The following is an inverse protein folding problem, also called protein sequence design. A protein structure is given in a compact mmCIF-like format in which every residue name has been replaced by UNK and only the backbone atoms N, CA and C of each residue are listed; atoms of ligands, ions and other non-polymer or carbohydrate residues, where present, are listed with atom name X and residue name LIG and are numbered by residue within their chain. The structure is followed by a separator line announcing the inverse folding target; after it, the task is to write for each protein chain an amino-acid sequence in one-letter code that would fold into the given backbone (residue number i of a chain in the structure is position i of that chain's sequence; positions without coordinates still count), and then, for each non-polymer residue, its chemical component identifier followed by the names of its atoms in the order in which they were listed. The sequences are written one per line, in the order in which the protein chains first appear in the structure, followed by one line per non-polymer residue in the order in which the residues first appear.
data_IF_830222572881
#
_entry.id   IF_830222572881
#
_cell.length_a   1.000
_cell.length_b   1.000
_cell.length_c   1.000
_cell.angle_alpha   90.00
_cell.angle_beta   90.00
_cell.angle_gamma   90.00
#
_symmetry.space_group_name_H-M   'P 1'
#
loop_
_entity.id
_entity.type
_entity.pdbx_description
1 polymer ?
#
# COMPACT_ATOMS: atom_id res chain seq x y z
N UNK A 1 -24.83 -8.43 -3.19
CA UNK A 1 -24.38 -7.78 -3.91
C UNK A 1 -23.00 -6.60 -3.15
N UNK A 2 -22.50 -6.94 -1.56
CA UNK A 2 -22.43 -6.17 -0.67
C UNK A 2 -21.01 -6.29 0.16
N UNK A 3 -20.22 -7.24 -0.10
CA UNK A 3 -18.68 -7.26 0.35
C UNK A 3 -17.97 -6.39 0.13
N UNK A 4 -17.85 -5.78 -0.80
CA UNK A 4 -16.86 -4.82 -1.74
C UNK A 4 -16.49 -3.07 -0.60
N UNK A 5 -17.63 -3.21 0.13
CA UNK A 5 -17.34 -1.67 0.50
C UNK A 5 -16.11 -1.93 1.81
N UNK A 6 -16.37 -2.74 2.54
CA UNK A 6 -16.07 -2.14 3.94
C UNK A 6 -14.25 -2.42 4.27
N UNK A 7 -13.76 -3.02 2.92
CA UNK A 7 -12.08 -2.95 3.36
C UNK A 7 -11.23 -1.78 3.30
N UNK A 8 -12.12 -0.99 2.38
CA UNK A 8 -11.35 0.45 1.86
C UNK A 8 -11.52 1.66 3.06
N UNK A 9 -12.12 1.23 3.51
CA UNK A 9 -12.70 2.68 4.53
C UNK A 9 -11.85 1.79 5.76
N UNK A 10 -10.96 1.12 6.19
CA UNK A 10 -10.12 0.64 7.50
C UNK A 10 -8.93 1.05 7.06
N UNK A 11 -8.43 0.98 5.98
CA UNK A 11 -6.97 1.36 5.68
C UNK A 11 -7.02 3.00 5.88
N UNK A 12 -7.99 3.56 5.28
CA UNK A 12 -8.15 5.25 5.47
C UNK A 12 -8.02 5.83 6.81
N UNK A 13 -8.59 4.87 7.38
CA UNK A 13 -8.62 5.62 9.07
C UNK A 13 -7.39 5.62 9.75
N UNK A 14 -6.43 4.72 9.70
CA UNK A 14 -5.19 4.52 9.75
C UNK A 14 -4.25 5.58 9.71
N UNK A 15 -4.81 5.88 8.46
CA UNK A 15 -3.51 6.81 7.43
C UNK A 15 -4.04 8.49 7.74
N UNK A 16 -5.01 8.15 7.88
CA UNK A 16 -5.91 9.55 8.10
C UNK A 16 -5.42 10.22 9.74
N UNK A 17 -5.53 8.99 10.84
CA UNK A 17 -5.18 9.30 12.07
C UNK A 17 -3.49 9.66 12.02
N UNK A 18 -2.69 9.20 11.15
CA UNK A 18 -0.93 9.47 11.91
C UNK A 18 -0.97 10.78 11.09
N UNK A 19 -1.69 10.91 9.88
CA UNK A 19 -1.76 12.09 9.20
C UNK A 19 -2.47 13.63 10.15
N UNK A 20 -3.22 13.12 10.58
CA UNK A 20 -4.22 13.97 11.75
C UNK A 20 -3.19 14.54 13.02
N UNK A 21 -2.67 13.49 12.96
CA UNK A 21 -1.62 13.42 14.59
C UNK A 21 -0.43 14.34 14.32
N UNK A 22 0.09 14.14 13.30
CA UNK A 22 1.45 14.97 12.84
C UNK A 22 1.06 16.50 12.33
N UNK A 23 -0.22 16.57 12.48
CA UNK A 23 -1.09 18.04 11.70
C UNK A 23 -1.26 18.76 13.33
N UNK A 24 -1.98 18.03 13.54
CA UNK A 24 -2.24 18.25 15.69
C UNK A 24 -0.81 18.90 16.07
N UNK A 25 -0.22 17.78 15.98
CA UNK A 25 1.78 18.44 16.88
C UNK A 25 2.03 19.64 16.27
N UNK A 26 1.92 19.91 14.94
CA UNK A 26 2.67 20.99 14.43
C UNK A 26 1.96 21.92 14.28
N UNK A 27 0.71 22.29 14.69
CA UNK A 27 -0.41 23.67 14.92
C UNK A 27 -0.18 23.78 16.92
N UNK A 28 -0.18 22.69 17.50
CA UNK A 28 0.29 23.28 18.88
C UNK A 28 2.16 23.61 18.89
N UNK A 29 2.64 23.08 18.39
CA UNK A 29 4.12 23.88 18.42
C UNK A 29 4.12 24.89 17.59
N UNK A 30 3.39 25.25 16.44
CA UNK A 30 3.04 26.89 15.86
C UNK A 30 2.34 27.43 17.07
N UNK A 31 1.58 27.13 17.72
CA UNK A 31 0.73 27.92 18.64
C UNK A 31 1.40 28.47 19.53
N UNK A 32 2.23 27.76 20.18
CA UNK A 32 3.03 27.71 21.65
C UNK A 32 4.13 28.69 21.44
N UNK A 33 4.66 28.53 20.41
CA UNK A 33 5.65 29.60 19.88
C UNK A 33 5.46 31.09 19.70
N UNK A 34 3.85 31.48 18.95
CA UNK A 34 3.37 32.48 18.34
C UNK A 34 3.04 33.12 19.74
N UNK A 35 2.46 32.10 20.77
CA UNK A 35 2.12 32.68 21.89
C UNK A 35 3.27 33.35 22.95
N UNK A 36 4.28 32.63 23.04
CA UNK A 36 5.57 33.09 23.79
C UNK A 36 6.57 34.12 23.18
N UNK A 37 6.61 34.41 22.20
CA UNK A 37 7.72 35.12 20.66
C UNK A 37 7.01 36.36 20.56
N UNK A 38 7.48 37.50 20.43
CA UNK A 38 6.77 38.77 19.67
C UNK A 38 7.76 38.73 18.41
N UNK A 39 9.12 37.49 17.73
CA UNK A 39 10.02 37.58 16.96
C UNK A 39 9.43 37.10 16.05
N UNK A 40 9.89 37.37 14.54
CA UNK A 40 9.60 36.55 13.80
C UNK A 40 10.45 35.34 13.23
N UNK A 41 11.63 35.56 13.80
CA UNK A 41 12.91 34.49 13.73
C UNK A 41 12.15 33.00 13.90
N UNK A 42 11.45 32.84 15.37
CA UNK A 42 10.92 31.41 15.86
C UNK A 42 10.09 31.23 14.86
N UNK A 43 9.30 31.88 14.19
CA UNK A 43 8.15 31.24 13.26
C UNK A 43 8.66 30.46 11.84
N UNK A 44 10.20 30.91 11.06
CA UNK A 44 10.21 30.93 10.38
C UNK A 44 10.96 28.98 10.59
N UNK A 45 11.76 29.12 11.55
CA UNK A 45 12.38 28.29 12.36
C UNK A 45 11.23 27.08 12.32
N UNK A 46 10.02 26.94 13.13
CA UNK A 46 8.60 26.24 12.73
C UNK A 46 8.06 25.93 11.51
N UNK A 47 8.46 26.62 10.46
CA UNK A 47 7.43 26.55 9.27
C UNK A 47 8.44 25.53 8.72
N UNK A 48 10.07 25.66 8.70
CA UNK A 48 11.03 24.97 7.98
C UNK A 48 11.27 23.55 8.81
N UNK A 49 10.87 23.28 10.50
CA UNK A 49 10.64 22.45 10.68
C UNK A 49 9.65 21.31 10.32
N UNK A 50 8.09 22.01 10.25
CA UNK A 50 6.95 21.53 9.94
C UNK A 50 6.96 20.72 8.61
N UNK A 51 7.99 22.14 7.50
CA UNK A 51 8.24 21.22 5.81
C UNK A 51 8.57 20.07 5.89
N UNK A 52 9.78 20.29 6.90
CA UNK A 52 10.65 18.92 6.58
C UNK A 52 10.09 17.81 7.39
N UNK A 53 8.98 17.87 8.44
CA UNK A 53 8.07 16.40 8.56
C UNK A 53 7.22 16.61 7.21
N UNK A 54 6.86 17.16 7.14
CA UNK A 54 5.59 16.87 5.84
C UNK A 54 6.37 16.73 4.61
N UNK A 55 7.59 17.20 3.80
CA UNK A 55 8.20 16.39 2.83
C UNK A 55 8.65 15.12 2.96
N UNK A 56 9.08 14.85 4.65
CA UNK A 56 9.68 13.40 5.08
C UNK A 56 8.63 12.63 5.17
N UNK A 57 7.43 12.85 5.34
CA UNK A 57 6.27 12.08 5.34
C UNK A 57 5.97 11.93 3.60
N UNK A 58 5.89 12.92 2.96
CA UNK A 58 5.35 12.32 1.38
C UNK A 58 6.60 11.76 0.90
N UNK A 59 7.48 11.86 1.25
CA UNK A 59 9.06 11.32 0.65
C UNK A 59 8.90 9.40 0.89
N UNK A 60 8.29 9.53 2.12
CA UNK A 60 8.21 8.00 2.76
C UNK A 60 7.22 7.37 2.20
N UNK A 61 6.13 8.07 2.81
CA UNK A 61 4.51 7.37 1.52
C UNK A 61 5.22 7.13 0.25
N UNK A 62 5.47 7.62 -0.42
CA UNK A 62 5.43 7.54 -1.69
C UNK A 62 6.75 6.31 -2.20
N UNK A 63 7.89 6.66 -1.15
CA UNK A 63 8.91 5.17 -1.20
C UNK A 63 8.33 3.87 -0.67
N UNK A 64 7.58 4.33 0.03
CA UNK A 64 7.13 2.66 0.69
C UNK A 64 5.52 2.06 0.78
N UNK A 65 4.64 3.15 -0.15
CA UNK A 65 4.27 2.74 -0.94
C UNK A 65 3.98 3.38 -2.33
N UNK A 66 4.65 2.69 -3.31
CA UNK A 66 4.91 2.92 -4.54
C UNK A 66 3.35 2.58 -5.40
N UNK A 67 3.53 3.82 -5.96
CA UNK A 67 1.67 3.75 -6.47
C UNK A 67 1.23 2.63 -6.79
N UNK A 68 0.16 2.56 -6.44
CA UNK A 68 -0.47 0.69 -6.41
C UNK A 68 -1.01 0.45 -7.84
N UNK A 69 -0.83 1.33 -8.75
CA UNK A 69 -1.09 1.49 -10.34
C UNK A 69 0.39 0.56 -10.91
N UNK A 70 1.65 0.66 -10.43
CA UNK A 70 2.81 0.46 -11.39
C UNK A 70 2.67 -1.31 -11.50
N UNK A 71 2.34 -2.06 -10.59
CA UNK A 71 2.27 -3.33 -10.44
C UNK A 71 1.02 -4.51 -10.65
N UNK A 72 0.48 -3.46 -11.76
CA UNK A 72 -0.66 -4.24 -11.75
C UNK A 72 -1.39 -5.87 -11.99
N UNK A 73 -0.40 -6.20 -13.11
CA UNK A 73 -0.67 -7.36 -13.35
C UNK A 73 -0.05 -8.18 -12.44
N UNK A 74 1.40 -8.03 -11.69
CA UNK A 74 1.84 -8.98 -10.52
C UNK A 74 0.65 -8.99 -9.42
N UNK A 75 0.01 -8.49 -9.02
CA UNK A 75 -0.79 -8.24 -7.93
C UNK A 75 -2.03 -9.12 -8.51
N UNK A 76 -2.38 -8.95 -9.54
CA UNK A 76 -3.91 -9.72 -10.00
C UNK A 76 -3.45 -11.33 -10.12
N UNK A 77 -2.26 -11.80 -10.29
CA UNK A 77 -1.80 -12.61 -10.27
C UNK A 77 -1.48 -13.82 -9.41
N UNK A 78 -0.86 -12.67 -8.33
CA UNK A 78 -1.07 -13.09 -6.73
C UNK A 78 -2.63 -13.71 -5.77
N UNK A 79 -3.25 -12.18 -6.33
CA UNK A 79 -4.82 -12.69 -5.52
C UNK A 79 -4.95 -13.97 -6.89
N UNK A 80 -4.70 -14.28 -8.02
CA UNK A 80 -5.10 -15.79 -7.99
C UNK A 80 -4.58 -16.79 -7.45
N UNK A 81 -3.06 -16.50 -7.52
CA UNK A 81 -2.53 -17.71 -6.56
C UNK A 81 -3.11 -18.12 -4.96
N UNK A 82 -3.44 -16.82 -4.64
CA UNK A 82 -4.35 -17.24 -3.38
C UNK A 82 -5.53 -17.68 -3.27
N UNK A 83 -6.15 -17.64 -4.94
CA UNK A 83 -7.33 -18.45 -4.02
C UNK A 83 -6.93 -20.00 -4.67
N UNK A 84 -6.34 -20.50 -5.98
CA UNK A 84 -5.15 -21.65 -6.04
C UNK A 84 -5.09 -22.28 -3.89
N UNK A 85 -4.09 -21.48 -3.52
CA UNK A 85 -3.93 -21.80 -2.09
C UNK A 85 -5.28 -22.70 -1.33
N UNK A 86 -6.13 -21.56 -1.95
CA UNK A 86 -7.40 -21.69 -1.18
C UNK A 86 -8.15 -23.33 -1.62
N UNK A 87 -8.32 -23.23 -2.66
CA UNK A 87 -8.63 -24.65 -3.81
C UNK A 87 -7.79 -25.90 -3.02
N UNK A 88 -6.45 -26.01 -2.82
CA UNK A 88 -5.68 -26.85 -2.74
C UNK A 88 -5.89 -27.19 -1.44
N UNK A 89 -6.28 -26.44 -0.19
CA UNK A 89 -6.74 -26.51 0.91
C UNK A 89 -7.96 -27.12 0.95
N UNK A 90 -8.84 -26.67 0.31
CA UNK A 90 -10.22 -27.41 -0.01
C UNK A 90 -10.47 -29.18 -0.58
N UNK A 91 -9.48 -29.15 -1.51
CA UNK A 91 -9.73 -30.34 -1.89
C UNK A 91 -8.89 -31.24 -1.55
N UNK A 92 -7.41 -30.93 -0.53
CA UNK A 92 -6.79 -31.91 0.05
C UNK A 92 -7.67 -32.22 1.20
N UNK A 93 -8.36 -31.19 2.03
CA UNK A 93 -9.46 -31.82 3.35
C UNK A 93 -10.12 -32.57 2.97
N UNK A 94 -10.79 -32.76 1.18
CA UNK A 94 -12.08 -34.00 0.72
C UNK A 94 -11.07 -34.86 0.70
N UNK A 95 -9.90 -35.37 0.39
CA UNK A 95 -9.11 -36.33 0.25
C UNK A 95 -9.21 -35.91 -1.83
N UNK A 96 -9.19 -35.29 -2.32
CA UNK A 96 -9.72 -35.74 -3.47
C UNK A 96 -8.03 -35.11 -4.59
N UNK A 97 -7.42 -36.40 -4.45
CA UNK A 97 -5.74 -36.21 -4.91
C UNK A 97 -5.47 -36.16 -6.27
N UNK A 98 -6.62 -36.51 -7.06
CA UNK A 98 -6.18 -36.01 -8.50
C UNK A 98 -6.21 -34.00 -8.68
N UNK A 99 -7.25 -33.92 -8.20
CA UNK A 99 -7.85 -32.48 -7.95
C UNK A 99 -6.53 -31.78 -6.77
N UNK A 100 -5.78 -32.11 -6.43
CA UNK A 100 -4.62 -31.37 -5.58
C UNK A 100 -3.26 -31.96 -6.51
N UNK A 101 -3.32 -32.64 -7.46
CA UNK A 101 -2.24 -32.71 -8.54
C UNK A 101 -2.49 -31.46 -9.83
N UNK A 102 -3.55 -31.63 -10.23
CA UNK A 102 -4.09 -30.92 -11.19
C UNK A 102 -3.57 -29.43 -10.72
N UNK A 103 -4.42 -28.79 -9.40
CA UNK A 103 -4.03 -27.44 -8.15
C UNK A 103 -2.58 -27.31 -8.47
N UNK A 104 -1.65 -28.22 -7.69
CA UNK A 104 -0.06 -28.02 -7.96
C UNK A 104 0.76 -27.63 -8.84
N UNK A 105 0.17 -28.38 -10.25
CA UNK A 105 0.50 -27.37 -11.79
C UNK A 105 -0.13 -26.36 -11.86
N UNK A 106 -0.83 -26.07 -11.95
CA UNK A 106 -1.59 -24.86 -11.81
C UNK A 106 -0.65 -23.81 -11.05
N UNK A 107 -0.37 -23.93 -9.99
CA UNK A 107 0.47 -23.53 -9.03
C UNK A 107 1.67 -23.30 -9.57
N UNK A 108 2.50 -23.66 -9.94
CA UNK A 108 3.64 -23.68 -10.54
C UNK A 108 3.29 -22.84 -11.53
N UNK A 109 2.17 -22.80 -12.98
CA UNK A 109 2.56 -21.81 -13.96
C UNK A 109 2.35 -20.72 -13.31
N UNK A 110 1.11 -20.53 -11.99
CA UNK A 110 0.63 -18.94 -11.93
C UNK A 110 2.29 -18.74 -10.95
N UNK A 111 3.39 -19.00 -10.57
CA UNK A 111 4.69 -18.69 -10.23
C UNK A 111 5.10 -18.68 -10.89
N UNK A 112 5.55 -19.41 -12.59
CA UNK A 112 6.21 -18.90 -13.47
C UNK A 112 5.69 -17.40 -13.97
N UNK A 113 4.33 -17.16 -14.46
CA UNK A 113 3.54 -15.88 -14.49
C UNK A 113 3.87 -14.94 -13.47
N UNK A 114 4.15 -15.13 -12.19
CA UNK A 114 4.78 -14.14 -11.66
C UNK A 114 5.92 -13.86 -11.57
N UNK A 115 6.99 -14.74 -11.84
CA UNK A 115 8.38 -14.31 -12.16
C UNK A 115 8.70 -13.41 -13.24
N UNK A 116 7.68 -13.82 -14.67
CA UNK A 116 7.45 -13.16 -15.91
C UNK A 116 6.97 -11.69 -15.38
N UNK A 117 5.99 -11.49 -14.88
CA UNK A 117 5.60 -10.34 -14.16
C UNK A 117 6.07 -9.08 -13.21
N UNK A 118 7.17 -9.87 -12.64
CA UNK A 118 8.18 -9.23 -11.82
C UNK A 118 9.14 -8.25 -12.58
N UNK A 119 9.10 -6.65 -12.30
CA UNK A 119 10.22 -6.23 -12.58
C UNK A 119 8.96 -5.28 -13.61
N UNK A 120 7.87 -5.48 -14.12
CA UNK A 120 7.60 -5.20 -15.56
C UNK A 120 6.47 -4.33 -14.86
N UNK A 121 7.10 -2.62 -14.69
CA UNK A 121 6.08 -1.83 -14.15
C UNK A 121 5.16 -1.78 -15.55
N UNK A 122 3.85 -1.63 -15.92
CA UNK A 122 2.48 -1.57 -16.42
C UNK A 122 2.66 -0.48 -17.33
N UNK A 123 4.03 -0.46 -18.07
CA UNK A 123 4.08 0.45 -19.39
C UNK A 123 4.14 -0.48 -20.31
N UNK A 124 2.76 -0.95 -21.00
CA UNK A 124 2.51 -1.37 -22.05
C UNK A 124 2.99 -0.06 -23.28
N UNK A 125 3.94 -0.44 -24.01
CA UNK A 125 4.27 0.03 -24.96
C UNK A 125 3.59 0.15 -26.00
N UNK A 126 2.40 0.62 -26.11
CA UNK A 126 1.33 1.22 -27.37
C UNK A 126 2.73 1.77 -28.91
N UNK A 127 3.37 0.35 -28.91
CA UNK A 127 3.83 0.84 -30.51
C UNK A 127 2.59 0.86 -31.49
N UNK A 128 2.34 1.97 -32.02
CA UNK A 128 1.10 2.75 -32.80
C UNK A 128 1.57 3.81 -33.69
#
# INVERSE_FOLDING_TARGET
MTKSKRVETVMSIRSALDQSLTIVGVIIIMVTVTLLTEAWTPLFVVMAGALMIGAGAWRLGTRLLPNRRIYVGLRSEVEYFIRLVRRLNSHALAEESEKVENLRVEMKESVDRMVSLAGQSGATTVIG
#
